data_IF_405340196898
#
_entry.id   IF_405340196898
#
_cell.length_a   1.000
_cell.length_b   1.000
_cell.length_c   1.000
_cell.angle_alpha   90.00
_cell.angle_beta   90.00
_cell.angle_gamma   90.00
#
_symmetry.space_group_name_H-M   'P 1'
#
loop_
_entity.id
_entity.type
_entity.pdbx_description
1 polymer ?
#
# COMPACT_ATOMS: atom_id res chain seq x y z
N UNK A 1 3.52 -7.51 7.73
CA UNK A 1 2.27 -8.45 7.25
C UNK A 1 1.51 -8.68 6.74
N UNK A 2 1.13 -10.53 6.34
CA UNK A 2 0.73 -10.70 4.94
C UNK A 2 -0.90 -10.18 5.07
N UNK A 3 -1.49 -10.39 4.34
CA UNK A 3 -3.31 -10.09 3.98
C UNK A 3 -2.98 -11.08 3.31
N UNK A 4 -4.14 -12.57 3.77
CA UNK A 4 -4.47 -13.56 2.43
C UNK A 4 -5.62 -12.93 1.56
N UNK A 5 -5.68 -12.91 0.29
CA UNK A 5 -7.16 -12.24 -0.67
C UNK A 5 -8.43 -13.49 0.05
N UNK A 6 -8.23 -14.75 0.30
CA UNK A 6 -9.42 -15.21 0.69
C UNK A 6 -9.75 -14.76 2.05
N UNK A 7 -9.09 -13.86 2.59
CA UNK A 7 -9.58 -13.04 4.53
C UNK A 7 -10.30 -12.12 4.19
N UNK A 8 -10.13 -11.32 2.99
CA UNK A 8 -10.99 -10.59 2.74
C UNK A 8 -12.47 -10.77 2.33
N UNK A 9 -12.76 -12.24 1.60
CA UNK A 9 -14.09 -12.39 1.07
C UNK A 9 -14.93 -12.07 2.04
N UNK A 10 -16.24 -12.25 1.88
CA UNK A 10 -17.59 -12.12 2.45
C UNK A 10 -17.66 -11.49 3.64
N UNK A 11 -17.54 -9.87 2.98
CA UNK A 11 -17.61 -8.96 3.59
C UNK A 11 -16.28 -8.00 4.76
N UNK A 12 -15.57 -9.45 5.18
CA UNK A 12 -14.42 -9.36 6.00
C UNK A 12 -13.26 -8.38 6.16
N UNK A 13 -13.72 -7.53 5.15
CA UNK A 13 -12.24 -6.75 4.89
C UNK A 13 -11.65 -5.19 5.67
N UNK A 14 -13.03 -4.88 6.41
CA UNK A 14 -12.89 -3.85 7.77
C UNK A 14 -12.15 -4.48 9.15
N UNK A 15 -12.56 -5.94 8.98
CA UNK A 15 -12.21 -6.40 10.48
C UNK A 15 -10.47 -6.99 9.84
N UNK A 16 -10.01 -7.13 8.33
CA UNK A 16 -8.73 -7.44 8.24
C UNK A 16 -7.83 -6.55 8.11
N UNK A 17 -8.71 -4.90 8.04
CA UNK A 17 -8.41 -3.42 7.89
C UNK A 17 -7.70 -3.14 9.43
N UNK A 18 -8.86 -3.56 9.99
CA UNK A 18 -8.35 -2.64 11.49
C UNK A 18 -7.28 -4.00 12.33
N UNK A 19 -7.17 -4.98 11.93
CA UNK A 19 -6.56 -6.05 12.90
C UNK A 19 -5.09 -5.30 12.21
N UNK A 20 -4.88 -5.14 10.90
CA UNK A 20 -3.02 -4.52 9.73
C UNK A 20 -3.28 -3.55 10.89
N UNK A 21 -4.20 -2.52 11.12
CA UNK A 21 -3.84 -1.19 11.66
C UNK A 21 -3.70 -1.33 13.22
N UNK A 22 -3.98 -2.19 14.02
CA UNK A 22 -3.66 -2.17 15.12
C UNK A 22 -1.94 -3.54 15.78
N UNK A 23 -2.14 -4.00 14.92
CA UNK A 23 -0.57 -4.69 14.33
C UNK A 23 0.47 -3.71 13.92
N UNK A 24 0.26 -2.85 13.30
CA UNK A 24 1.15 -1.68 12.61
C UNK A 24 1.38 -0.98 13.67
N UNK A 25 0.25 -0.43 14.32
CA UNK A 25 0.46 0.91 15.73
C UNK A 25 1.45 1.07 16.90
N UNK A 26 1.92 -0.28 17.40
CA UNK A 26 3.15 0.00 17.97
C UNK A 26 4.14 -0.17 17.29
N UNK A 27 4.38 -0.76 16.33
CA UNK A 27 5.64 -1.35 15.38
C UNK A 27 6.21 0.23 14.65
N UNK A 28 5.10 1.59 14.47
CA UNK A 28 5.52 2.15 13.20
C UNK A 28 6.91 3.26 14.24
N UNK A 29 6.72 3.05 15.91
CA UNK A 29 7.97 4.13 16.61
C UNK A 29 9.19 3.03 16.42
N UNK A 30 9.59 1.91 16.03
CA UNK A 30 11.02 1.25 15.77
C UNK A 30 10.90 1.46 14.63
N UNK A 31 10.37 1.53 13.79
CA UNK A 31 10.57 1.84 11.91
C UNK A 31 9.65 1.54 10.70
N UNK A 32 9.75 1.28 9.56
CA UNK A 32 9.22 0.88 8.78
C UNK A 32 8.19 -0.03 9.10
N UNK A 33 7.10 -0.36 8.83
CA UNK A 33 5.85 -1.61 8.52
C UNK A 33 6.10 -2.10 7.13
N UNK A 34 5.93 -3.26 7.01
CA UNK A 34 5.98 -3.90 5.42
C UNK A 34 4.38 -4.41 5.57
N UNK A 35 3.18 -4.07 4.53
CA UNK A 35 1.68 -4.95 4.54
C UNK A 35 1.72 -5.11 3.37
N UNK A 36 1.45 -6.77 2.86
CA UNK A 36 1.62 -7.42 1.24
C UNK A 36 0.22 -8.08 1.12
N UNK A 37 -0.02 -8.13 0.08
CA UNK A 37 -1.42 -9.11 -0.20
C UNK A 37 -0.66 -10.65 -1.58
N UNK A 38 0.52 -10.84 -1.84
CA UNK A 38 1.38 -11.93 -2.33
C UNK A 38 0.78 -13.21 -2.05
N UNK A 39 0.16 -13.88 -2.67
CA UNK A 39 -0.22 -15.19 -2.62
C UNK A 39 0.50 -16.24 -3.41
N UNK A 40 0.29 -17.78 -3.28
CA UNK A 40 0.88 -18.59 -4.13
C UNK A 40 -0.55 -18.54 -5.35
N UNK A 41 0.01 -18.77 -6.18
CA UNK A 41 -0.47 -18.80 -7.54
C UNK A 41 -1.79 -19.85 -7.64
N UNK A 42 -1.84 -20.66 -6.31
CA UNK A 42 -3.01 -21.71 -6.31
C UNK A 42 -3.98 -21.38 -5.67
N UNK A 43 -3.51 -20.47 -4.13
CA UNK A 43 -4.41 -19.62 -3.67
C UNK A 43 -5.16 -18.96 -4.47
N UNK A 44 -4.44 -17.46 -4.90
CA UNK A 44 -5.25 -16.87 -6.27
C UNK A 44 -6.26 -17.20 -7.34
N UNK A 45 -5.63 -18.39 -7.91
CA UNK A 45 -6.90 -19.09 -8.65
C UNK A 45 -8.05 -19.28 -7.93
N UNK A 46 -7.85 -19.81 -6.90
CA UNK A 46 -9.10 -20.23 -6.36
C UNK A 46 -9.83 -19.23 -5.54
N UNK A 47 -9.63 -18.29 -5.11
CA UNK A 47 -10.11 -16.62 -5.27
C UNK A 47 -10.94 -16.62 -5.97
N UNK A 48 -10.00 -16.53 -7.54
CA UNK A 48 -10.55 -15.88 -8.74
C UNK A 48 -11.79 -16.73 -9.53
N UNK A 49 -11.80 -17.89 -9.16
CA UNK A 49 -12.73 -18.99 -9.44
C UNK A 49 -13.76 -18.46 -8.29
N UNK A 50 -13.72 -17.83 -7.27
CA UNK A 50 -14.85 -18.15 -6.77
C UNK A 50 -15.51 -16.50 -7.02
N UNK A 51 -14.39 -15.44 -7.17
CA UNK A 51 -15.12 -14.07 -7.00
C UNK A 51 -15.06 -13.56 -8.78
N UNK A 52 -14.49 -14.07 -9.43
CA UNK A 52 -14.29 -13.42 -10.82
C UNK A 52 -12.41 -12.87 -10.29
N UNK A 53 -11.78 -12.67 -11.61
CA UNK A 53 -10.29 -12.11 -11.58
C UNK A 53 -10.49 -10.55 -11.44
N UNK A 54 -11.36 -10.10 -11.51
CA UNK A 54 -11.86 -8.50 -11.49
C UNK A 54 -12.22 -8.27 -10.17
N UNK A 55 -13.06 -9.31 -9.39
CA UNK A 55 -13.54 -8.48 -8.00
C UNK A 55 -12.28 -8.99 -7.38
N UNK A 56 -11.50 -10.48 -7.41
CA UNK A 56 -10.46 -10.42 -6.50
C UNK A 56 -9.33 -9.50 -6.30
N UNK A 57 -9.11 -8.99 -7.52
CA UNK A 57 -8.21 -7.82 -7.52
C UNK A 57 -8.66 -6.68 -6.96
N UNK A 58 -9.86 -6.20 -6.95
CA UNK A 58 -10.86 -5.13 -6.38
C UNK A 58 -10.72 -4.64 -4.88
N UNK A 59 -10.73 -6.14 -4.93
CA UNK A 59 -10.91 -6.39 -2.93
C UNK A 59 -9.66 -6.52 -2.65
N UNK A 60 -8.58 -6.72 -2.90
CA UNK A 60 -7.13 -6.48 -2.13
C UNK A 60 -6.43 -5.00 -2.52
N UNK A 61 -7.32 -4.40 -3.91
CA UNK A 61 -6.83 -3.14 -3.86
C UNK A 61 -7.57 -2.43 -2.91
N UNK A 62 -9.03 -2.62 -2.45
CA UNK A 62 -9.62 -1.51 -1.39
C UNK A 62 -9.07 -1.79 -0.22
N UNK A 63 -8.87 -3.10 0.15
CA UNK A 63 -8.22 -3.84 1.59
C UNK A 63 -6.76 -2.47 1.82
N UNK A 64 -6.12 -2.84 0.81
CA UNK A 64 -4.53 -2.17 0.79
C UNK A 64 -4.82 -0.16 0.97
N UNK A 65 -5.64 0.16 -0.10
CA UNK A 65 -5.48 1.54 -0.09
C UNK A 65 -6.85 1.89 1.24
N UNK A 66 -7.42 1.07 2.35
CA UNK A 66 -7.43 1.34 3.05
C UNK A 66 -7.07 1.36 4.15
N UNK A 67 -5.87 0.03 4.57
CA UNK A 67 -4.83 0.32 5.32
C UNK A 67 -4.00 1.30 5.24
N UNK A 68 -3.87 1.66 3.63
CA UNK A 68 -2.96 3.04 3.69
C UNK A 68 -3.51 4.40 4.16
N UNK A 69 -4.49 4.79 4.31
CA UNK A 69 -5.73 5.38 4.63
C UNK A 69 -5.36 5.50 6.06
N UNK A 70 -5.48 4.37 6.68
CA UNK A 70 -5.62 4.32 8.43
C UNK A 70 -4.10 4.66 8.99
N UNK A 71 -2.80 4.21 8.42
CA UNK A 71 -1.53 4.43 8.44
C UNK A 71 -1.32 5.44 8.35
N UNK A 72 -1.73 5.98 7.75
CA UNK A 72 -1.78 8.05 7.67
C UNK A 72 -2.44 8.92 8.74
N UNK A 73 -3.50 8.48 9.17
CA UNK A 73 -4.66 8.38 10.41
C UNK A 73 -3.70 7.84 10.94
N UNK A 74 -2.87 7.13 11.48
CA UNK A 74 -2.20 7.00 12.85
C UNK A 74 -0.88 7.40 12.25
N UNK A 75 -0.47 8.76 11.81
CA UNK A 75 0.63 9.41 11.78
C UNK A 75 1.91 9.22 10.96
N UNK A 76 1.97 8.30 10.02
CA UNK A 76 2.45 7.94 9.20
C UNK A 76 2.95 9.05 7.64
N UNK A 77 4.10 9.11 7.57
CA UNK A 77 4.20 10.03 6.57
C UNK A 77 5.25 10.32 5.67
N UNK A 78 5.69 8.92 5.43
CA UNK A 78 6.36 8.61 4.52
C UNK A 78 5.91 6.77 4.15
N UNK A 79 5.02 7.03 2.87
CA UNK A 79 4.45 5.95 2.12
C UNK A 79 5.55 5.23 0.95
N UNK A 80 5.46 3.98 0.78
CA UNK A 80 5.97 3.34 -0.59
C UNK A 80 4.81 2.54 -0.81
N UNK A 81 4.28 2.59 -2.16
CA UNK A 81 3.38 2.02 -2.54
C UNK A 81 3.75 0.75 -3.27
N UNK A 82 3.94 -0.39 -4.04
CA UNK A 82 4.07 -1.07 -5.03
C UNK A 82 2.58 -1.84 -5.38
N UNK A 83 2.73 -1.75 -7.03
CA UNK A 83 1.68 -2.32 -7.67
C UNK A 83 1.02 -1.14 -8.24
N UNK A 84 0.63 -1.63 -9.71
CA UNK A 84 0.37 0.10 -10.54
C UNK A 84 -1.38 0.55 -9.92
N UNK A 85 -2.02 -0.85 -10.33
CA UNK A 85 -3.13 -0.83 -9.88
C UNK A 85 -3.58 -0.29 -8.09
N UNK A 86 -2.73 -0.81 -7.14
CA UNK A 86 -2.89 -0.49 -5.70
C UNK A 86 -1.98 0.96 -5.82
N UNK A 87 -1.19 1.14 -6.58
CA UNK A 87 -1.12 2.82 -6.25
C UNK A 87 -2.29 3.88 -6.52
N UNK A 88 -2.96 3.67 -7.80
CA UNK A 88 -3.91 4.27 -8.17
C UNK A 88 -5.38 4.56 -6.68
N UNK A 89 -5.29 2.69 -6.72
CA UNK A 89 -6.29 3.24 -5.39
C UNK A 89 -5.70 3.48 -4.16
N UNK A 90 -4.79 3.93 -3.75
CA UNK A 90 -3.71 4.48 -2.47
C UNK A 90 -3.93 5.70 -2.93
N UNK A 91 -3.51 6.69 -3.86
CA UNK A 91 -3.80 7.96 -4.18
C UNK A 91 -5.21 8.21 -3.93
N UNK A 92 -6.28 7.52 -4.81
CA UNK A 92 -7.69 7.76 -4.18
C UNK A 92 -8.27 7.98 -3.15
N UNK A 93 -7.56 7.03 -2.17
CA UNK A 93 -8.20 6.57 -1.12
C UNK A 93 -8.05 7.71 0.35
N UNK A 94 -6.83 8.13 -0.16
CA UNK A 94 -5.99 9.24 0.55
C UNK A 94 -6.51 10.73 -0.31
N UNK A 95 -7.74 10.75 -0.80
CA UNK A 95 -7.80 12.18 -1.35
C UNK A 95 -6.46 12.78 -2.31
N UNK A 96 -5.60 12.96 -2.94
CA UNK A 96 -4.57 12.78 -3.73
C UNK A 96 -5.20 13.73 -4.81
N UNK A 97 -4.78 14.81 -4.92
CA UNK A 97 -5.33 15.07 -6.20
C UNK A 97 -3.87 15.92 -7.30
N UNK A 98 -2.84 16.14 -6.32
CA UNK A 98 -1.70 16.76 -7.03
C UNK A 98 -0.47 15.86 -6.24
N UNK A 99 0.33 15.52 -7.26
CA UNK A 99 1.33 15.18 -6.91
C UNK A 99 3.09 16.42 -6.97
N UNK A 100 3.65 16.69 -6.13
CA UNK A 100 5.10 17.42 -5.91
C UNK A 100 5.89 16.43 -6.02
N UNK A 101 6.44 16.40 -7.44
CA UNK A 101 7.93 15.36 -7.58
C UNK A 101 8.84 15.82 -6.93
N UNK A 102 9.51 14.49 -5.67
CA UNK A 102 10.80 15.01 -5.28
C UNK A 102 11.88 14.62 -5.51
N UNK A 103 13.23 14.19 -5.14
CA UNK A 103 13.70 13.21 -5.24
C UNK A 103 13.69 11.58 -5.88
N UNK A 104 15.16 11.49 -6.72
CA UNK A 104 14.56 10.06 -7.46
C UNK A 104 15.39 8.68 -6.60
N UNK A 105 14.21 8.20 -6.38
CA UNK A 105 14.97 7.04 -5.49
C UNK A 105 15.94 5.95 -6.53
N UNK A 106 14.65 5.58 -8.14
CA UNK A 106 15.35 4.60 -9.38
C UNK A 106 14.62 5.21 -9.90
N UNK A 107 15.15 4.47 -11.40
CA UNK A 107 15.43 5.28 -12.31
C UNK A 107 13.38 5.79 -13.06
N UNK A 108 12.82 6.29 -12.72
CA UNK A 108 11.43 6.58 -13.03
C UNK A 108 10.38 6.42 -11.57
N UNK A 109 10.73 6.64 -10.62
CA UNK A 109 10.18 5.98 -9.18
C UNK A 109 11.02 6.56 -8.21
N UNK A 110 10.25 8.16 -8.39
CA UNK A 110 10.97 9.25 -7.29
C UNK A 110 10.14 9.18 -6.14
N UNK A 111 10.86 9.86 -5.19
CA UNK A 111 9.53 10.59 -3.81
C UNK A 111 8.62 11.63 -4.54
N UNK A 112 7.23 11.63 -3.95
CA UNK A 112 6.27 12.40 -4.16
C UNK A 112 6.16 13.61 -3.34
N UNK A 113 5.65 14.79 -2.63
CA UNK A 113 4.68 15.16 -1.60
C UNK A 113 3.69 15.29 -1.95
N UNK A 114 2.58 14.87 -1.25
CA UNK A 114 1.07 15.30 -1.85
C UNK A 114 0.31 16.09 -0.25
N UNK A 115 -0.32 17.21 -0.32
CA UNK A 115 -1.17 17.49 0.58
C UNK A 115 -2.26 16.62 0.70
N UNK A 116 -2.94 16.26 1.91
CA UNK A 116 -3.75 15.34 2.03
C UNK A 116 -4.83 15.83 3.85
N UNK A 117 -6.24 15.36 3.99
CA UNK A 117 -6.54 15.73 4.90
C UNK A 117 -5.99 15.17 6.65
N UNK A 118 -5.20 14.53 6.42
CA UNK A 118 -4.23 14.41 7.43
C UNK A 118 -3.31 15.22 7.37
N UNK A 119 -2.95 15.92 6.71
CA UNK A 119 -1.27 16.86 6.40
C UNK A 119 -0.50 16.25 5.38
N UNK A 120 0.23 16.53 5.07
CA UNK A 120 1.43 16.50 4.08
C UNK A 120 2.05 14.78 4.23
N UNK A 121 2.07 14.24 3.19
CA UNK A 121 2.94 12.92 3.05
C UNK A 121 3.84 13.03 1.66
N UNK A 122 4.71 12.21 2.24
CA UNK A 122 5.63 11.75 1.13
C UNK A 122 5.05 10.02 0.78
N UNK A 123 5.08 9.72 -0.68
CA UNK A 123 4.68 9.24 -1.53
C UNK A 123 5.53 8.78 -2.43
N UNK A 124 6.17 7.16 -2.82
CA UNK A 124 6.25 6.98 -3.81
C UNK A 124 5.79 5.53 -4.01
N UNK A 125 5.43 5.87 -5.33
CA UNK A 125 5.04 4.67 -6.12
C UNK A 125 5.31 4.25 -7.33
N UNK A 126 5.40 2.71 -7.09
CA UNK A 126 6.41 2.09 -7.39
C UNK A 126 5.58 0.72 -8.29
N UNK A 127 5.76 1.11 -9.89
CA UNK A 127 4.75 0.21 -11.07
C UNK A 127 5.88 -0.85 -10.88
N UNK A 128 4.98 -1.93 -11.27
CA UNK A 128 5.49 -3.61 -11.76
C UNK A 128 7.38 -3.81 -11.51
N UNK A 129 8.22 -3.27 -12.88
CA UNK A 129 9.06 -4.23 -12.76
C UNK A 129 10.12 -3.52 -12.78
N UNK A 130 9.49 -1.39 -11.72
CA UNK A 130 10.69 -0.90 -11.92
C UNK A 130 11.20 -0.54 -10.51
N UNK A 131 12.28 -0.47 -10.32
CA UNK A 131 13.30 -0.04 -8.53
C UNK A 131 13.94 -1.33 -8.82
N UNK A 132 15.27 -1.74 -8.20
CA UNK A 132 16.48 -2.77 -7.72
C UNK A 132 15.45 -3.07 -6.38
N UNK A 133 16.22 -4.50 -6.54
CA UNK A 133 15.96 -5.75 -5.51
C UNK A 133 15.67 -4.79 -3.96
N UNK A 134 16.43 -3.34 -3.22
CA UNK A 134 16.78 -3.37 -2.45
C UNK A 134 15.75 -2.20 -2.18
N UNK A 135 15.06 -1.59 -3.26
CA UNK A 135 14.14 -0.64 -3.65
C UNK A 135 13.61 -0.25 -1.99
N UNK A 136 12.64 -1.25 -1.57
CA UNK A 136 11.76 -0.88 -0.43
C UNK A 136 12.61 -0.19 0.72
N UNK A 137 14.01 -0.98 1.08
CA UNK A 137 14.94 -0.14 2.19
C UNK A 137 15.74 1.20 1.56
N UNK A 138 16.10 1.36 0.53
CA UNK A 138 16.80 2.26 0.22
C UNK A 138 15.62 3.52 0.10
N UNK A 139 14.72 3.17 -0.13
CA UNK A 139 13.37 4.34 -0.47
C UNK A 139 13.66 5.35 0.91
N UNK A 140 13.28 4.57 1.91
CA UNK A 140 13.92 5.38 2.85
C UNK A 140 14.93 6.39 3.67
N UNK A 141 15.84 6.00 3.39
CA UNK A 141 17.09 6.60 3.21
C UNK A 141 17.22 7.85 2.05
N UNK A 142 16.52 8.07 1.23
CA UNK A 142 16.65 8.91 -0.24
C UNK A 142 16.04 10.08 0.51
N UNK A 143 15.02 10.03 1.51
CA UNK A 143 14.59 11.23 2.06
C UNK A 143 15.13 12.03 3.40
N UNK A 144 16.28 11.00 3.92
CA UNK A 144 16.65 11.60 4.55
C UNK A 144 17.87 12.84 4.64
#
# INVERSE_FOLDING_TARGET
MAIAPVSLMHGQSDAVVQQVLAWAAPLLKDGPVLVYSTAEPDAVKAVQAQLGVAEAGALVEHALAAVARGLVGLGVRQLVVAGGETSGACVQALGIAQLQIGPQIDPGVPWCHAPTDAGGVHITLKSGNFGTEDFFSKAFGALA
#
